data_IF_927889872694
#
_entry.id   IF_927889872694
#
_cell.length_a   1.000
_cell.length_b   1.000
_cell.length_c   1.000
_cell.angle_alpha   90.00
_cell.angle_beta   90.00
_cell.angle_gamma   90.00
#
_symmetry.space_group_name_H-M   'P 1'
#
loop_
_entity.id
_entity.type
_entity.pdbx_description
1 polymer ?
#
# COMPACT_ATOMS: atom_id res chain seq x y z
N UNK A 1 -18.81 -0.02 13.44
CA UNK A 1 -18.72 0.06 12.66
C UNK A 1 -17.35 -0.95 11.71
N UNK A 2 -17.09 -1.44 10.72
CA UNK A 2 -16.21 -2.80 10.14
C UNK A 2 -14.76 -2.34 9.79
N UNK A 3 -14.09 -1.95 9.65
CA UNK A 3 -12.47 -1.43 9.72
C UNK A 3 -12.40 -0.59 8.00
N UNK A 4 -13.08 -1.59 7.00
CA UNK A 4 -12.83 -1.04 5.35
C UNK A 4 -13.70 -0.17 5.66
N UNK A 5 -14.78 0.32 6.35
CA UNK A 5 -15.53 1.65 6.32
C UNK A 5 -14.80 2.66 6.55
N UNK A 6 -13.79 2.37 7.83
CA UNK A 6 -13.13 3.47 8.50
C UNK A 6 -11.82 3.46 7.30
N UNK A 7 -11.00 2.57 6.85
CA UNK A 7 -10.18 2.73 6.05
C UNK A 7 -10.78 3.60 4.45
N UNK A 8 -11.41 3.33 4.02
CA UNK A 8 -12.66 4.18 2.97
C UNK A 8 -12.88 5.85 3.79
N UNK A 9 -13.20 5.98 4.80
CA UNK A 9 -13.31 7.35 5.01
C UNK A 9 -12.04 7.93 4.97
N UNK A 10 -10.91 7.14 5.55
CA UNK A 10 -9.77 7.95 5.75
C UNK A 10 -9.08 8.59 4.60
N UNK A 11 -9.25 7.72 3.96
CA UNK A 11 -8.55 7.40 2.55
C UNK A 11 -9.13 8.33 1.55
N UNK A 12 -10.52 8.90 1.80
CA UNK A 12 -11.36 9.85 1.24
C UNK A 12 -11.03 11.27 2.08
N UNK A 13 -10.77 11.07 3.19
CA UNK A 13 -10.67 12.89 3.90
C UNK A 13 -9.40 12.96 3.60
N UNK A 14 -8.14 12.35 3.94
CA UNK A 14 -6.48 12.71 3.48
C UNK A 14 -6.29 13.14 1.63
N UNK A 15 -6.83 11.92 0.94
CA UNK A 15 -6.64 11.71 -0.39
C UNK A 15 -4.92 11.79 -0.21
N UNK A 16 -4.31 10.92 0.03
CA UNK A 16 -3.20 11.15 0.64
C UNK A 16 -2.41 10.66 -0.91
N UNK A 17 -1.06 11.08 -1.45
CA UNK A 17 -0.18 11.10 -2.69
C UNK A 17 0.01 9.41 -2.58
N UNK A 18 0.48 8.81 -1.40
CA UNK A 18 1.01 7.58 -1.09
C UNK A 18 0.74 7.19 -0.08
N UNK A 19 -0.01 5.88 0.25
CA UNK A 19 -0.35 5.16 1.43
C UNK A 19 -0.12 3.86 1.15
N UNK A 20 0.19 3.35 2.64
CA UNK A 20 0.66 2.12 2.90
C UNK A 20 -0.62 1.53 3.96
N UNK A 21 -1.21 0.02 3.31
CA UNK A 21 -1.91 -0.31 4.58
C UNK A 21 -1.32 -2.01 4.49
N UNK A 22 -0.98 -1.76 5.74
CA UNK A 22 -0.57 -3.27 6.73
C UNK A 22 -1.64 -3.86 7.35
N UNK A 23 -1.72 -5.62 6.91
CA UNK A 23 -2.49 -6.61 7.09
C UNK A 23 -1.31 -7.75 7.74
N UNK A 24 -1.59 -8.78 8.22
CA UNK A 24 -0.84 -9.64 9.14
C UNK A 24 -0.77 -10.92 8.20
N UNK A 25 -2.24 -11.25 7.18
CA UNK A 25 -1.97 -12.03 6.55
C UNK A 25 -1.88 -11.64 4.62
N UNK A 26 -1.62 -13.09 4.14
CA UNK A 26 -1.79 -12.39 2.64
C UNK A 26 -2.96 -12.49 1.97
N UNK A 27 -4.30 -13.40 3.07
CA UNK A 27 -6.05 -13.54 2.60
C UNK A 27 -6.04 -12.46 3.20
N UNK A 28 -6.24 -11.15 3.63
CA UNK A 28 -6.83 -9.72 4.92
C UNK A 28 -5.87 -9.10 3.58
N UNK A 29 -4.75 -9.16 2.97
CA UNK A 29 -4.04 -8.22 2.10
C UNK A 29 -4.72 -8.06 0.66
N UNK A 30 -4.74 -9.52 0.42
CA UNK A 30 -5.78 -9.50 -0.66
C UNK A 30 -7.38 -9.07 -0.85
N UNK A 31 -7.87 -9.41 -0.08
CA UNK A 31 -9.63 -9.00 0.33
C UNK A 31 -9.87 -7.22 0.74
N UNK A 32 -9.26 -6.98 1.07
CA UNK A 32 -8.92 -5.72 1.32
C UNK A 32 -8.18 -4.70 0.29
N UNK A 33 -7.33 -5.00 -0.76
CA UNK A 33 -7.37 -4.74 -2.13
C UNK A 33 -8.18 -4.66 -2.87
N UNK A 34 -8.98 -5.79 -3.01
CA UNK A 34 -10.49 -6.06 -3.83
C UNK A 34 -11.22 -5.32 -3.79
N UNK A 35 -11.64 -5.18 -2.20
CA UNK A 35 -12.65 -4.54 -1.46
C UNK A 35 -12.09 -2.80 -1.98
N UNK A 36 -11.13 -2.44 -1.62
CA UNK A 36 -10.97 -1.16 -2.08
C UNK A 36 -10.65 -0.70 -3.85
N UNK A 37 -10.45 -1.44 -4.67
CA UNK A 37 -10.88 -1.82 -6.01
C UNK A 37 -12.12 -1.44 -6.46
N UNK A 38 -12.83 -2.33 -5.76
CA UNK A 38 -14.54 -2.98 -6.26
C UNK A 38 -15.12 -1.39 -5.85
N UNK A 39 -14.40 -0.24 -4.99
CA UNK A 39 -14.89 1.32 -4.97
C UNK A 39 -14.54 1.91 -5.86
N UNK A 40 -13.17 2.22 -6.08
CA UNK A 40 -12.75 2.46 -7.44
C UNK A 40 -11.50 3.44 -6.46
N UNK A 41 -11.29 2.65 -5.41
CA UNK A 41 -9.88 3.19 -5.05
C UNK A 41 -8.89 2.53 -5.53
N UNK A 42 -7.74 3.27 -5.79
CA UNK A 42 -6.65 2.86 -6.96
C UNK A 42 -5.23 1.81 -6.11
N UNK A 43 -5.85 0.73 -5.80
CA UNK A 43 -5.06 -0.22 -4.36
C UNK A 43 -4.15 -1.41 -5.73
N UNK A 44 -3.20 -2.02 -5.21
CA UNK A 44 -2.47 -2.83 -5.44
C UNK A 44 -1.97 -3.74 -4.11
N UNK A 45 -1.92 -4.95 -4.42
CA UNK A 45 -1.99 -6.09 -3.23
C UNK A 45 -0.11 -6.37 -3.58
N UNK A 46 0.75 -6.32 -1.82
CA UNK A 46 2.17 -6.74 -1.92
C UNK A 46 2.14 -7.94 -0.90
N UNK A 47 2.22 -9.31 -1.45
CA UNK A 47 2.53 -10.54 -0.23
C UNK A 47 3.45 -11.25 -0.88
N UNK A 48 4.04 -12.72 0.29
CA UNK A 48 4.83 -13.17 -0.25
C UNK A 48 4.48 -14.41 -1.61
N UNK A 49 3.05 -14.29 -2.25
CA UNK A 49 2.82 -15.13 -2.81
C UNK A 49 3.14 -14.89 -4.49
N UNK A 50 3.61 -13.36 -4.02
CA UNK A 50 3.71 -12.71 -5.66
C UNK A 50 4.78 -13.06 -6.42
N UNK A 51 5.03 -13.52 -7.52
CA UNK A 51 6.51 -13.70 -8.28
C UNK A 51 7.40 -12.36 -8.09
N UNK A 52 8.84 -12.22 -8.02
CA UNK A 52 9.42 -11.36 -8.35
C UNK A 52 9.38 -10.40 -9.66
N UNK A 53 8.45 -10.61 -10.49
CA UNK A 53 8.15 -9.90 -11.66
C UNK A 53 7.05 -9.26 -11.58
N UNK A 54 6.17 -9.86 -10.63
CA UNK A 54 4.72 -9.01 -10.29
C UNK A 54 5.07 -8.12 -9.09
N UNK A 55 5.86 -8.48 -8.09
CA UNK A 55 6.55 -7.60 -6.93
C UNK A 55 7.44 -5.94 -7.41
N UNK A 56 8.28 -6.73 -8.84
CA UNK A 56 8.76 -5.11 -9.16
C UNK A 56 7.31 -4.44 -10.34
N UNK A 57 6.53 -5.00 -10.54
CA UNK A 57 5.59 -4.17 -11.33
C UNK A 57 4.61 -3.10 -10.61
N UNK A 58 4.21 -3.79 -9.10
CA UNK A 58 3.74 -3.63 -8.12
C UNK A 58 4.38 -2.35 -8.08
N UNK A 59 5.53 -2.69 -7.15
CA UNK A 59 6.81 -1.50 -6.68
C UNK A 59 6.87 -0.38 -7.69
N UNK A 60 7.06 -0.43 -9.21
CA UNK A 60 7.06 0.35 -9.55
C UNK A 60 5.50 1.44 -10.21
N UNK A 61 4.46 0.97 -10.38
CA UNK A 61 3.21 1.52 -10.46
C UNK A 61 2.96 2.14 -9.29
N UNK A 62 3.08 1.88 -7.76
CA UNK A 62 2.88 2.91 -6.18
C UNK A 62 3.97 3.68 -6.53
N UNK A 63 5.23 3.35 -6.83
CA UNK A 63 6.36 4.01 -6.66
C UNK A 63 5.98 5.65 -7.73
N UNK A 64 5.47 5.63 -8.51
CA UNK A 64 5.29 6.79 -9.86
C UNK A 64 3.54 6.96 -10.09
N UNK A 65 2.62 6.75 -8.80
CA UNK A 65 1.70 7.42 -8.53
C UNK A 65 0.43 6.45 -9.53
N UNK A 66 1.16 5.57 -10.36
CA UNK A 66 -0.33 4.63 -10.63
C UNK A 66 -1.46 4.22 -9.93
N UNK A 67 -0.78 3.65 -8.83
CA UNK A 67 -1.69 3.32 -7.58
C UNK A 67 -0.97 4.21 -6.21
N UNK A 68 -1.86 4.19 -5.46
CA UNK A 68 -2.21 5.17 -4.79
C UNK A 68 -2.29 4.47 -3.31
N UNK A 69 -2.59 3.45 -3.20
CA UNK A 69 -2.75 2.29 -1.58
C UNK A 69 -1.93 1.05 -2.42
N UNK A 70 -0.98 0.71 -1.18
CA UNK A 70 -0.07 -0.17 -1.68
C UNK A 70 -0.50 -0.92 0.01
N UNK A 71 -1.68 -2.55 -0.38
CA UNK A 71 -1.89 -3.16 0.78
C UNK A 71 -0.90 -4.14 0.75
N UNK A 72 -0.12 -4.21 2.11
CA UNK A 72 0.99 -5.01 1.83
C UNK A 72 1.07 -6.02 3.46
N UNK A 73 1.85 -7.26 3.58
CA UNK A 73 1.95 -7.59 4.68
C UNK A 73 3.67 -7.46 4.64
N UNK A 74 4.37 -7.43 6.41
CA UNK A 74 5.39 -7.20 6.90
C UNK A 74 6.57 -8.34 5.72
N UNK A 75 6.86 -9.06 6.13
CA UNK A 75 7.57 -10.24 5.22
C UNK A 75 7.56 -9.45 3.58
N UNK A 76 6.38 -8.73 2.96
CA UNK A 76 6.30 -8.40 1.73
C UNK A 76 7.05 -6.99 1.96
N UNK A 77 7.00 -5.76 3.25
CA UNK A 77 7.31 -4.82 2.90
C UNK A 77 8.67 -4.44 3.31
N UNK A 78 8.88 -5.61 3.88
CA UNK A 78 10.43 -5.79 4.43
C UNK A 78 11.81 -5.10 3.14
N UNK A 79 12.75 -4.54 2.99
CA UNK A 79 13.37 -4.68 2.12
C UNK A 79 12.74 -3.37 0.80
N UNK A 80 11.46 -2.80 1.21
CA UNK A 80 11.26 -1.47 0.47
C UNK A 80 11.69 -0.46 0.78
N UNK A 81 12.62 -0.02 -0.19
CA UNK A 81 12.80 1.95 0.01
C UNK A 81 12.15 2.05 -0.46
N UNK A 82 10.65 2.34 -0.04
CA UNK A 82 9.29 3.13 -0.53
C UNK A 82 9.77 4.77 0.57
N UNK A 83 9.94 5.52 -0.41
CA UNK A 83 10.11 6.73 0.32
C UNK A 83 9.02 7.85 1.22
N UNK A 84 9.51 8.43 1.93
CA UNK A 84 8.32 9.21 3.03
C UNK A 84 6.90 9.17 2.26
N UNK A 85 5.94 7.86 3.04
CA UNK A 85 4.91 8.06 2.80
C UNK A 85 4.32 9.03 3.49
N UNK A 86 3.04 9.42 3.00
CA UNK A 86 2.25 10.32 3.57
C UNK A 86 1.42 9.74 4.59
N UNK A 87 0.68 8.56 4.22
CA UNK A 87 -0.27 7.68 5.33
C UNK A 87 0.60 6.34 5.55
N UNK A 88 0.81 5.96 6.80
CA UNK A 88 0.45 4.56 6.99
C UNK A 88 -0.70 4.07 7.66
N UNK A 89 -1.02 3.26 7.43
CA UNK A 89 -2.36 2.49 8.21
C UNK A 89 -2.08 1.20 8.86
N UNK A 90 -1.85 0.81 9.87
CA UNK A 90 -2.18 -0.60 10.53
C UNK A 90 -3.53 -1.21 10.57
N UNK A 91 -4.31 -1.88 9.29
CA UNK A 91 -5.45 -2.40 8.99
C UNK A 91 -6.17 -3.34 10.54
N UNK A 92 -4.64 -4.10 10.52
CA UNK A 92 -4.53 -5.20 11.96
C UNK A 92 -3.34 -4.24 13.01
N UNK A 93 -3.30 -4.86 14.20
CA UNK A 93 -2.19 -4.29 15.04
C UNK A 93 -1.08 -5.43 14.80
N UNK A 94 0.16 -5.05 14.77
CA UNK A 94 1.17 -6.04 14.79
C UNK A 94 1.45 -6.74 15.80
N UNK A 95 2.03 -7.91 15.75
CA UNK A 95 1.92 -8.47 16.84
C UNK A 95 2.75 -8.23 17.91
N UNK A 96 4.07 -7.99 17.29
CA UNK A 96 5.27 -7.17 18.14
C UNK A 96 5.30 -5.45 18.12
N UNK A 97 5.89 -5.45 18.43
CA UNK A 97 6.07 -3.62 19.00
C UNK A 97 6.93 -3.35 17.93
N UNK A 98 8.49 -4.46 17.82
CA UNK A 98 8.76 -4.26 17.03
C UNK A 98 9.04 -3.89 15.46
N UNK A 99 7.71 -4.65 14.84
CA UNK A 99 7.20 -5.02 13.83
C UNK A 99 6.60 -3.46 13.58
N UNK A 100 5.55 -3.02 14.54
CA UNK A 100 4.76 -2.17 14.83
C UNK A 100 5.80 -0.57 14.32
N UNK A 101 6.98 -0.42 15.07
CA UNK A 101 7.75 0.49 14.75
C UNK A 101 8.40 0.54 13.42
N UNK A 102 8.53 -0.45 12.98
CA UNK A 102 9.00 -0.59 11.43
C UNK A 102 8.22 -0.37 11.08
N UNK A 103 6.74 -0.78 10.90
CA UNK A 103 5.47 -0.16 10.00
C UNK A 103 5.11 1.19 9.72
N UNK A 104 5.54 2.17 11.24
CA UNK A 104 5.13 3.41 11.18
C UNK A 104 6.18 3.94 10.56
N UNK A 105 7.82 3.58 10.92
CA UNK A 105 9.02 4.43 10.34
C UNK A 105 9.47 4.37 9.06
N UNK A 106 7.42 3.86 7.78
CA UNK A 106 7.82 4.31 6.82
C UNK A 106 6.86 5.44 6.40
N UNK A 107 6.30 6.79 7.18
CA UNK A 107 6.56 7.70 7.14
C UNK A 107 6.97 8.42 8.17
N UNK A 108 7.54 9.72 7.72
CA UNK A 108 7.57 10.82 8.93
C UNK A 108 9.43 10.37 8.68
N UNK A 109 10.40 10.32 7.18
CA UNK A 109 11.61 10.15 7.46
C UNK A 109 11.76 11.99 7.02
N UNK A 110 12.94 12.67 7.31
CA UNK A 110 14.14 13.65 6.84
C UNK A 110 13.16 14.47 6.70
N UNK A 111 12.34 15.11 8.06
CA UNK A 111 11.37 16.21 8.59
C UNK A 111 10.12 16.60 7.34
N UNK A 112 9.46 15.20 6.81
CA UNK A 112 8.15 16.05 6.58
C UNK A 112 7.51 15.45 7.37
N UNK A 113 6.03 15.77 7.73
CA UNK A 113 4.69 15.80 8.15
C UNK A 113 4.13 14.46 7.28
N UNK A 114 4.91 13.23 8.36
CA UNK A 114 3.94 11.81 8.15
C UNK A 114 3.23 11.29 9.08
N UNK A 115 1.40 10.90 8.34
CA UNK A 115 0.28 10.35 9.14
C UNK A 115 0.58 8.51 9.52
N UNK A 116 0.48 8.23 10.86
CA UNK A 116 0.05 6.74 11.54
C UNK A 116 -0.96 6.41 11.83
N UNK A 117 -2.19 5.55 11.57
CA UNK A 117 -3.22 5.51 12.12
C UNK A 117 -3.48 3.77 12.18
N UNK A 118 -2.99 3.32 13.45
CA UNK A 118 -3.77 2.04 13.77
C UNK A 118 -5.23 1.75 13.53
N UNK A 119 -5.75 0.79 13.39
CA UNK A 119 -7.15 0.49 13.62
C UNK A 119 -7.06 -0.60 15.25
N UNK A 120 -7.63 -0.57 16.04
CA UNK A 120 -7.82 -1.38 16.92
C UNK A 120 -9.14 -1.84 17.25
N UNK A 121 -9.90 -3.07 17.08
CA UNK A 121 -11.35 -3.71 17.31
C UNK A 121 -10.90 -3.43 18.79
N UNK A 122 -11.98 -3.75 19.64
CA UNK A 122 -12.59 -3.86 20.89
C UNK A 122 -11.95 -4.73 21.25
N UNK A 123 -11.45 -6.02 20.81
CA UNK A 123 -11.20 -7.51 21.24
C UNK A 123 -9.87 -7.37 21.37
N UNK A 124 -9.05 -6.16 20.22
CA UNK A 124 -7.72 -6.06 19.83
C UNK A 124 -7.30 -4.95 21.13
N UNK A 125 -8.08 -4.58 22.14
CA UNK A 125 -7.64 -3.13 22.99
C UNK A 125 -6.77 -3.50 24.13
N UNK A 126 -6.81 -5.17 24.58
CA UNK A 126 -5.39 -5.63 25.26
C UNK A 126 -4.21 -4.90 24.67
N UNK A 127 -4.28 -5.77 23.81
CA UNK A 127 -3.19 -5.79 22.75
C UNK A 127 -2.17 -4.46 22.73
N UNK A 128 -3.44 -3.43 22.02
CA UNK A 128 -2.73 -2.04 21.76
C UNK A 128 -1.85 -1.40 23.04
N UNK A 129 -2.89 -1.69 24.35
CA UNK A 129 -2.38 -1.11 25.29
C UNK A 129 -0.86 -2.16 25.94
N UNK A 130 -0.59 -3.45 25.71
CA UNK A 130 0.46 -4.21 25.93
C UNK A 130 1.57 -2.81 25.32
N UNK A 131 1.13 -3.31 23.63
CA UNK A 131 1.82 -2.57 22.52
C UNK A 131 2.64 -1.13 22.92
N UNK A 132 1.60 -0.26 23.57
CA UNK A 132 1.82 1.06 24.36
C UNK A 132 2.71 1.46 25.41
N UNK A 133 2.64 0.07 26.42
CA UNK A 133 3.33 0.21 27.32
C UNK A 133 4.81 -0.27 26.41
N UNK A 134 4.75 -1.20 26.08
CA UNK A 134 6.04 -1.67 25.37
C UNK A 134 7.21 -0.67 24.85
N UNK A 135 6.33 0.23 23.57
CA UNK A 135 6.63 1.09 23.22
C UNK A 135 6.83 2.61 24.08
N UNK A 136 6.90 2.64 25.31
CA UNK A 136 6.61 3.74 26.15
C UNK A 136 5.59 4.76 25.15
N UNK A 137 4.40 4.48 24.46
CA UNK A 137 3.90 5.97 23.83
C UNK A 137 2.48 6.02 24.37
N UNK A 138 1.91 6.92 24.58
CA UNK A 138 0.69 7.57 24.85
C UNK A 138 -0.31 7.23 23.57
N UNK A 139 -1.03 6.20 23.73
CA UNK A 139 -2.38 6.10 22.62
C UNK A 139 -3.61 6.92 22.76
N UNK A 140 -3.21 7.82 21.16
CA UNK A 140 -4.18 8.91 21.09
C UNK A 140 -5.57 8.48 20.36
N UNK A 141 -6.70 7.95 21.33
CA UNK A 141 -7.47 7.09 20.82
C UNK A 141 -8.38 8.11 20.51
N UNK A 142 -8.69 7.74 19.14
CA UNK A 142 -9.66 8.95 17.98
C UNK A 142 -10.98 8.36 17.82
N UNK A 143 -11.96 8.96 17.91
CA UNK A 143 -13.41 7.85 17.42
C UNK A 143 -13.14 8.03 16.12
N UNK A 144 -13.90 6.65 15.36
CA UNK A 144 -14.45 6.81 13.80
C UNK A 144 -14.89 8.26 13.93
N UNK A 145 -14.00 8.69 12.46
CA UNK A 145 -15.31 9.94 11.85
C UNK A 145 -16.19 9.79 11.22
N UNK A 146 -17.09 10.81 11.14
CA UNK A 146 -18.55 10.71 11.21
C UNK A 146 -18.53 10.49 10.07
N UNK A 147 -19.84 9.73 9.69
CA UNK A 147 -20.27 9.13 8.20
C UNK A 147 -20.00 10.46 7.14
N UNK A 148 -19.42 10.22 6.04
CA UNK A 148 -18.86 11.34 5.10
C UNK A 148 -19.48 10.77 4.06
N UNK A 149 -19.39 11.73 2.86
CA UNK A 149 -19.37 11.33 1.35
C UNK A 149 -18.41 10.66 1.11
N UNK A 150 -17.83 9.71 0.22
CA UNK A 150 -16.58 9.12 -0.04
C UNK A 150 -16.40 9.28 -1.44
N UNK A 151 -14.83 9.72 -1.44
CA UNK A 151 -14.56 10.44 -2.57
C UNK A 151 -13.29 9.20 -2.79
N UNK A 152 -13.99 8.83 -4.31
CA UNK A 152 -12.34 7.69 -4.53
C UNK A 152 -11.15 8.29 -5.45
N UNK A 153 -9.85 7.53 -4.38
CA UNK A 153 -8.74 8.14 -4.77
C UNK A 153 -8.30 7.18 -5.82
N UNK A 154 -8.56 7.85 -6.94
CA UNK A 154 -7.92 7.65 -8.50
C UNK A 154 -6.58 8.08 -8.74
N UNK A 155 -6.13 6.86 -9.26
CA UNK A 155 -4.64 7.13 -9.99
C UNK A 155 -4.24 8.46 -10.77
N UNK A 156 -3.03 8.93 -10.33
CA UNK A 156 -2.92 9.83 -11.12
C UNK A 156 -2.12 9.89 -12.39
N UNK A 157 -1.37 8.71 -12.39
CA UNK A 157 -0.50 8.37 -13.18
C UNK A 157 -1.04 7.09 -14.01
N UNK A 158 -0.94 6.39 -15.29
CA UNK A 158 -0.95 5.40 -15.79
C UNK A 158 0.85 4.92 -16.34
N UNK A 159 0.46 3.99 -15.45
CA UNK A 159 2.06 2.87 -16.37
C UNK A 159 1.73 2.04 -17.48
N UNK A 160 2.11 2.15 -18.68
CA UNK A 160 2.33 1.55 -19.65
C UNK A 160 3.42 0.95 -19.71
N UNK A 161 3.28 -0.66 -19.75
CA UNK A 161 4.41 -1.71 -19.48
C UNK A 161 4.35 -2.11 -21.30
N UNK A 162 5.44 -1.72 -21.69
CA UNK A 162 5.73 -2.60 -23.10
C UNK A 162 6.78 -3.61 -22.90
N UNK A 163 6.40 -4.62 -23.22
CA UNK A 163 6.99 -6.07 -23.66
C UNK A 163 7.86 -5.92 -24.88
N UNK A 164 9.28 -5.27 -24.70
CA UNK A 164 9.99 -5.03 -25.70
C UNK A 164 10.88 -5.90 -26.18
N UNK A 165 11.00 -7.28 -26.80
CA UNK A 165 11.27 -8.41 -27.60
C UNK A 165 12.31 -8.19 -28.55
N UNK A 166 13.57 -8.29 -27.78
CA UNK A 166 14.51 -8.14 -29.00
C UNK A 166 14.41 -9.69 -29.45
N UNK A 167 14.02 -10.62 -30.61
CA UNK A 167 14.40 -12.03 -30.72
C UNK A 167 15.81 -12.02 -30.83
N UNK A 168 16.12 -13.23 -30.26
CA UNK A 168 17.99 -13.29 -30.02
C UNK A 168 17.16 -15.10 -29.64
N UNK A 169 18.58 -15.53 -30.82
CA UNK A 169 19.07 -16.89 -30.79
C UNK A 169 19.63 -17.86 -29.73
N UNK A 170 19.80 -19.01 -29.39
CA UNK A 170 20.63 -19.51 -28.56
C UNK A 170 21.14 -20.27 -29.44
N UNK A 171 22.39 -21.02 -28.42
CA UNK A 171 23.15 -21.60 -29.30
C UNK A 171 23.17 -22.97 -29.76
N UNK A 172 21.19 -23.48 -29.41
CA UNK A 172 20.90 -24.58 -30.00
C UNK A 172 19.74 -24.72 -30.94
N UNK A 173 19.67 -23.27 -32.07
CA UNK A 173 18.89 -22.69 -33.07
C UNK A 173 17.46 -22.47 -32.42
N UNK A 174 17.11 -22.56 -31.17
CA UNK A 174 16.08 -21.86 -30.44
C UNK A 174 16.02 -20.31 -30.09
N UNK A 175 14.31 -19.85 -30.83
CA UNK A 175 14.67 -18.63 -30.99
C UNK A 175 13.86 -18.11 -29.27
N UNK A 176 14.24 -16.80 -28.56
CA UNK A 176 14.00 -17.14 -27.33
C UNK A 176 13.37 -15.50 -27.13
N UNK A 177 12.53 -14.89 -26.85
CA UNK A 177 12.28 -13.15 -26.45
C UNK A 177 13.21 -12.80 -25.12
N UNK A 178 14.27 -12.11 -25.40
CA UNK A 178 14.69 -11.67 -24.90
C UNK A 178 13.76 -10.14 -24.44
N UNK A 179 13.53 -10.52 -22.91
CA UNK A 179 11.80 -9.04 -23.21
C UNK A 179 13.18 -8.13 -22.26
N UNK A 180 13.19 -7.14 -23.26
CA UNK A 180 13.78 -5.84 -22.42
C UNK A 180 12.47 -5.12 -22.15
N UNK A 181 11.80 -4.91 -20.74
CA UNK A 181 10.74 -4.23 -20.31
C UNK A 181 11.11 -2.69 -20.26
N UNK A 182 10.44 -1.83 -20.87
CA UNK A 182 10.61 -0.38 -20.81
C UNK A 182 8.94 -0.17 -20.33
N UNK A 183 9.29 0.42 -19.02
CA UNK A 183 8.10 1.35 -18.26
C UNK A 183 7.82 2.49 -18.87
N UNK A 184 6.72 3.35 -19.39
CA UNK A 184 6.28 4.51 -19.82
C UNK A 184 5.48 4.69 -18.97
N UNK A 185 5.82 6.35 -18.01
CA UNK A 185 4.53 6.83 -17.34
C UNK A 185 3.74 7.84 -18.03
N UNK A 186 2.80 8.15 -17.92
CA UNK A 186 1.75 9.20 -18.39
C UNK A 186 0.74 9.73 -17.85
N UNK A 187 1.02 10.77 -16.95
CA UNK A 187 0.14 11.96 -16.52
C UNK A 187 -1.46 11.60 -17.07
N UNK A 188 -2.15 11.13 -16.25
CA UNK A 188 -3.60 11.45 -16.84
C UNK A 188 -3.83 12.86 -16.83
N UNK A 189 -4.67 12.83 -18.11
CA UNK A 189 -4.66 14.31 -19.34
C UNK A 189 -5.85 13.89 -18.50
N UNK A 190 -6.31 15.16 -17.77
CA UNK A 190 -7.85 15.88 -17.43
C UNK A 190 -8.58 15.60 -19.05
N UNK A 191 -9.21 15.25 -19.23
CA UNK A 191 -10.68 15.42 -19.89
C UNK A 191 -11.52 16.49 -19.37
N UNK A 192 -11.07 17.97 -19.87
CA UNK A 192 -12.04 19.18 -20.07
C UNK A 192 -13.44 18.39 -20.50
N UNK A 193 -14.52 18.54 -20.17
CA UNK A 193 -15.84 18.65 -20.85
C UNK A 193 -16.41 19.27 -19.95
#
# INVERSE_FOLDING_TARGET
MKKFSLLQTLLSQHQPASCVVFCNTKKDCQAVCDALNAVGQSALALHGDLEQRDRDQTLVRFANGSARVLVATDVAARGLDIKSLELVVNYELAWDPEVHVHRIGRTARAGSSGLAISFCAPEEAQRANILSEMLQLKLNWLNAPARQSLLPLAAEMATLCIDGGKKSENASGRYFRRADRRYWIRRGGYRQN
#
